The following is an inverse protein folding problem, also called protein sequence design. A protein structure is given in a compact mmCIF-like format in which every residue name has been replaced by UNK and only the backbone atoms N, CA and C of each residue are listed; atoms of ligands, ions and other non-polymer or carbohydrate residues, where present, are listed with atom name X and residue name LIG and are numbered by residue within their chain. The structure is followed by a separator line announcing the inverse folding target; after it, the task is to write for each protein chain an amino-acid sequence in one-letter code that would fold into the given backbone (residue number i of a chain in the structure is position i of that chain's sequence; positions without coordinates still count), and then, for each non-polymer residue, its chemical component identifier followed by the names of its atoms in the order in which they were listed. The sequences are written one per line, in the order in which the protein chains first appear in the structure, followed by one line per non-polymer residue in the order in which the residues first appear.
data_IF_055228304611
#
_entry.id   IF_055228304611
#
_cell.length_a   1.000
_cell.length_b   1.000
_cell.length_c   1.000
_cell.angle_alpha   90.00
_cell.angle_beta   90.00
_cell.angle_gamma   90.00
#
_symmetry.space_group_name_H-M   'P 1'
#
loop_
_entity.id
_entity.type
_entity.pdbx_description
1 polymer ?
#
# COMPACT_ATOMS: atom_id res chain seq x y z
N UNK A 1 27.79 6.92 -11.08
CA UNK A 1 26.83 6.27 -10.04
C UNK A 1 26.44 5.39 -10.54
N UNK A 2 26.73 3.71 -10.14
CA UNK A 2 26.15 2.38 -10.63
C UNK A 2 25.11 1.77 -9.80
N UNK A 3 23.88 1.97 -10.37
CA UNK A 3 22.84 0.90 -9.46
C UNK A 3 22.51 -0.40 -9.27
N UNK A 4 22.60 -1.10 -8.81
CA UNK A 4 22.87 -2.43 -8.40
C UNK A 4 21.70 -2.73 -7.65
N UNK A 5 20.56 -3.37 -8.39
CA UNK A 5 19.27 -4.34 -7.88
C UNK A 5 19.83 -4.66 -6.69
N UNK A 6 18.54 -5.00 -5.41
CA UNK A 6 18.81 -6.26 -3.87
C UNK A 6 17.73 -6.46 -3.97
N UNK A 7 17.88 -7.69 -3.13
CA UNK A 7 16.70 -8.56 -3.00
C UNK A 7 15.53 -7.90 -2.25
N UNK A 8 14.41 -8.34 -2.58
CA UNK A 8 13.24 -7.94 -1.88
C UNK A 8 13.32 -8.42 -0.11
N UNK A 9 14.23 -9.41 0.39
CA UNK A 9 14.25 -10.44 1.10
C UNK A 9 14.92 -9.69 2.14
N UNK A 10 16.14 -8.96 1.50
CA UNK A 10 17.13 -8.26 2.14
C UNK A 10 17.04 -7.34 3.02
N UNK A 11 15.68 -7.01 2.65
CA UNK A 11 15.20 -5.20 3.18
C UNK A 11 14.91 -5.42 4.49
N UNK A 12 14.97 -4.36 5.37
CA UNK A 12 14.54 -4.37 6.73
C UNK A 12 12.75 -4.31 6.81
N UNK A 13 12.13 -4.52 7.36
CA UNK A 13 10.62 -4.10 7.86
C UNK A 13 10.16 -2.67 7.56
N UNK A 14 11.05 -1.41 7.81
CA UNK A 14 10.64 -0.40 7.06
C UNK A 14 10.84 0.08 5.52
N UNK A 15 12.01 -0.16 5.33
CA UNK A 15 12.18 -0.79 4.12
C UNK A 15 11.25 -1.32 3.23
N UNK A 16 10.98 -3.02 3.35
CA UNK A 16 9.89 -3.41 2.97
C UNK A 16 8.47 -2.47 2.87
N UNK A 17 7.67 -1.62 3.89
CA UNK A 17 6.42 -1.17 4.40
C UNK A 17 6.84 0.21 2.63
N UNK A 18 7.94 0.38 2.78
CA UNK A 18 8.07 1.64 2.13
C UNK A 18 7.97 1.25 0.12
N UNK A 19 8.62 0.53 0.14
CA UNK A 19 8.73 -0.39 -0.97
C UNK A 19 7.17 -1.02 -1.46
N UNK A 20 6.57 -1.70 -0.73
CA UNK A 20 5.09 -2.13 -0.75
C UNK A 20 4.44 -0.95 -1.18
N UNK A 21 4.66 0.49 -0.21
CA UNK A 21 3.82 1.54 -0.57
C UNK A 21 3.73 2.24 -1.91
N UNK A 22 4.77 2.33 -2.15
CA UNK A 22 5.74 3.23 -3.38
C UNK A 22 4.97 2.00 -4.53
N UNK A 23 4.79 1.07 -4.30
CA UNK A 23 4.44 -0.37 -5.76
C UNK A 23 3.04 -0.22 -5.69
N UNK A 24 2.46 -0.28 -4.73
CA UNK A 24 0.75 0.58 -5.04
C UNK A 24 0.18 1.60 -5.56
N UNK A 25 1.19 2.61 -5.24
CA UNK A 25 0.81 3.69 -5.39
C UNK A 25 1.30 3.54 -6.46
N UNK A 26 2.03 3.26 -7.23
CA UNK A 26 2.39 3.56 -8.39
C UNK A 26 1.13 2.92 -9.63
N UNK A 27 0.88 1.49 -8.89
CA UNK A 27 -0.11 1.24 -9.71
C UNK A 27 -1.60 1.97 -9.69
N UNK A 28 -2.13 2.43 -8.72
CA UNK A 28 -3.04 2.98 -8.23
C UNK A 28 -3.23 4.76 -9.54
N UNK A 29 -1.59 5.00 -9.28
CA UNK A 29 -1.41 6.54 -10.10
C UNK A 29 -1.88 5.99 -11.83
N UNK A 30 -1.49 4.68 -12.34
CA UNK A 30 -2.27 4.06 -13.51
C UNK A 30 -3.48 4.50 -13.63
N UNK A 31 -4.52 4.54 -12.63
CA UNK A 31 -5.67 4.92 -12.89
C UNK A 31 -6.00 6.22 -12.64
N UNK A 32 -5.69 7.16 -12.52
CA UNK A 32 -5.63 8.68 -12.00
C UNK A 32 -5.52 8.54 -10.09
N UNK A 33 -5.15 8.00 -9.45
CA UNK A 33 -4.98 8.32 -8.21
C UNK A 33 -3.88 9.12 -7.34
N UNK A 34 -3.87 10.22 -6.91
CA UNK A 34 -3.01 10.91 -6.23
C UNK A 34 -3.14 9.90 -4.69
N UNK A 35 -1.75 9.21 -4.14
CA UNK A 35 -1.82 9.00 -3.11
C UNK A 35 -0.95 9.52 -1.50
N UNK A 36 -1.36 9.68 -0.54
CA UNK A 36 -0.88 10.46 0.29
C UNK A 36 -0.64 9.43 1.32
N UNK A 37 0.90 9.06 2.19
CA UNK A 37 0.79 8.18 2.89
C UNK A 37 0.26 8.76 4.82
N UNK A 38 -0.51 8.03 5.35
CA UNK A 38 -0.56 9.03 6.73
C UNK A 38 0.57 8.67 7.81
N UNK A 39 0.51 9.72 8.82
CA UNK A 39 1.55 9.42 9.73
C UNK A 39 1.02 8.67 11.09
N UNK A 40 -0.14 8.46 11.24
CA UNK A 40 -1.26 7.43 12.14
C UNK A 40 -2.13 6.69 11.46
N UNK A 41 -2.18 5.85 11.82
CA UNK A 41 -3.53 4.75 11.20
C UNK A 41 -4.59 5.68 11.43
N UNK A 42 -5.45 5.75 10.32
CA UNK A 42 -6.66 6.35 10.20
C UNK A 42 -7.65 5.73 9.96
N UNK A 43 -8.54 5.03 10.61
CA UNK A 43 -9.40 4.04 10.57
C UNK A 43 -9.15 2.67 9.88
N UNK A 44 -7.90 2.55 10.09
CA UNK A 44 -7.46 0.87 10.05
C UNK A 44 -6.99 1.33 8.72
N UNK A 45 -6.30 2.58 8.02
CA UNK A 45 -5.70 2.82 6.67
C UNK A 45 -4.05 2.82 6.49
N UNK A 46 -3.63 2.87 6.00
CA UNK A 46 -2.13 3.01 5.94
C UNK A 46 -1.83 4.48 5.28
N UNK A 47 -2.61 4.19 3.99
CA UNK A 47 -2.58 5.73 3.07
C UNK A 47 -3.93 6.06 2.51
N UNK A 48 -3.96 7.27 1.89
CA UNK A 48 -5.51 7.72 1.08
C UNK A 48 -4.96 7.71 -0.01
N UNK A 49 -6.23 7.56 -1.19
CA UNK A 49 -5.64 7.88 -2.69
C UNK A 49 -6.53 8.16 -2.85
N UNK A 50 -6.32 9.49 -3.88
CA UNK A 50 -7.32 10.64 -4.30
C UNK A 50 -7.71 10.20 -5.76
N UNK A 51 -9.04 10.46 -6.41
CA UNK A 51 -9.00 11.35 -7.79
C UNK A 51 -10.78 11.71 -7.98
N UNK A 52 -10.65 13.16 -8.18
CA UNK A 52 -11.44 14.02 -8.46
C UNK A 52 -12.21 13.89 -7.07
N UNK A 53 -13.50 13.17 -6.81
CA UNK A 53 -14.09 13.24 -5.30
C UNK A 53 -13.95 12.06 -4.73
N UNK A 54 -13.44 10.91 -5.46
CA UNK A 54 -13.28 9.82 -4.21
C UNK A 54 -11.96 9.54 -3.83
N UNK A 55 -12.20 8.78 -2.78
CA UNK A 55 -11.29 8.71 -2.11
C UNK A 55 -10.80 7.09 -1.58
N UNK A 56 -10.31 7.09 -1.70
CA UNK A 56 -10.18 5.06 -1.20
C UNK A 56 -8.83 5.34 0.27
N UNK A 57 -9.56 4.56 1.37
CA UNK A 57 -8.71 4.61 2.54
C UNK A 57 -8.05 2.94 2.50
N UNK A 58 -6.72 2.98 1.87
CA UNK A 58 -6.02 1.70 1.76
C UNK A 58 -5.77 0.74 2.59
N UNK A 59 -5.19 -0.01 3.22
CA UNK A 59 -4.66 -1.06 4.13
C UNK A 59 -3.54 -1.87 2.91
N UNK A 60 -2.84 -2.21 3.55
CA UNK A 60 -1.22 -3.10 2.98
C UNK A 60 -1.34 -4.24 3.81
N UNK A 61 -1.11 -5.34 2.67
CA UNK A 61 -1.41 -6.47 3.85
C UNK A 61 -0.03 -7.03 2.71
N UNK A 62 0.81 -8.37 3.27
CA UNK A 62 1.95 -8.61 2.87
C UNK A 62 1.04 -10.24 2.17
N UNK A 63 0.41 -10.51 2.64
CA UNK A 63 -0.41 -11.84 2.61
C UNK A 63 -2.04 -11.55 2.64
N UNK A 64 -2.77 -12.70 2.48
CA UNK A 64 -4.15 -12.47 2.29
C UNK A 64 -4.96 -13.11 3.36
N UNK A 65 -4.67 -12.52 4.34
CA UNK A 65 -5.57 -12.44 6.23
C UNK A 65 -6.21 -10.91 5.98
N UNK A 66 -7.20 -10.73 6.33
CA UNK A 66 -8.56 -9.99 6.92
C UNK A 66 -8.41 -9.84 8.59
N UNK A 67 -8.06 -8.56 9.06
CA UNK A 67 -8.20 -8.30 10.48
C UNK A 67 -9.62 -8.45 10.88
N UNK A 68 -10.28 -9.22 11.63
CA UNK A 68 -12.14 -8.60 12.14
C UNK A 68 -12.16 -7.03 12.87
N UNK A 69 -10.74 -6.22 12.96
CA UNK A 69 -11.03 -5.30 13.25
C UNK A 69 -11.50 -4.09 11.85
N UNK A 70 -11.41 -4.63 10.63
CA UNK A 70 -11.30 -4.00 9.41
C UNK A 70 -13.03 -4.53 8.49
N UNK A 71 -13.41 -5.11 9.50
CA UNK A 71 -15.20 -5.65 9.07
C UNK A 71 -16.38 -4.25 9.26
N UNK A 72 -16.55 -3.73 8.44
CA UNK A 72 -17.47 -3.26 8.56
C UNK A 72 -17.33 -1.71 8.07
N UNK A 73 -15.56 -1.59 7.96
CA UNK A 73 -15.00 -0.10 7.58
C UNK A 73 -15.48 -0.10 6.17
N UNK A 74 -15.22 0.58 5.56
CA UNK A 74 -14.99 1.07 4.15
C UNK A 74 -13.71 1.58 3.95
N UNK A 75 -12.59 0.27 3.66
CA UNK A 75 -11.41 0.25 3.21
C UNK A 75 -11.27 -0.66 2.59
N UNK A 76 -10.18 -0.41 1.66
CA UNK A 76 -9.82 -1.38 0.58
C UNK A 76 -8.40 -2.09 1.21
N UNK A 77 -8.59 -2.98 0.76
CA UNK A 77 -6.89 -3.90 1.07
C UNK A 77 -6.45 -4.33 0.49
N UNK A 78 -4.99 -3.56 0.12
CA UNK A 78 -3.79 -4.11 -1.30
C UNK A 78 -3.31 -5.36 -0.76
N UNK A 79 -3.22 -6.21 -1.45
CA UNK A 79 -2.05 -6.98 -1.35
C UNK A 79 -1.03 -7.10 -2.61
N UNK A 80 0.34 -7.39 -1.48
CA UNK A 80 1.51 -7.93 -2.79
C UNK A 80 1.86 -9.00 -2.58
N UNK A 81 1.83 -9.86 -4.16
CA UNK A 81 2.12 -10.74 -3.84
C UNK A 81 3.14 -11.46 -5.30
N UNK A 82 4.58 -11.99 -5.25
CA UNK A 82 5.19 -12.39 -5.98
C UNK A 82 5.58 -10.79 -6.57
N UNK A 83 5.43 -9.64 -6.20
CA UNK A 83 5.71 -8.48 -6.61
C UNK A 83 4.68 -8.20 -7.28
N UNK A 84 3.47 -8.74 -7.68
CA UNK A 84 2.42 -7.99 -7.97
C UNK A 84 1.22 -7.64 -7.59
N UNK A 85 0.21 -7.05 -7.82
CA UNK A 85 -0.51 -5.61 -6.58
C UNK A 85 -1.85 -6.75 -6.83
N UNK A 86 -2.06 -7.34 -6.05
CA UNK A 86 -3.89 -7.45 -5.44
C UNK A 86 -4.55 -6.50 -5.60
#
# INVERSE_FOLDING_TARGET
MTLEKIKYNSLNSKQKENYNYHKVASALADYGYDSMRLNNDWQGADFIAVKNDEMLKVQLKGRFTIDKKYIGKEIYIAFIENSIIK
#
